data_IF_059610818508
#
_entry.id   IF_059610818508
#
_cell.length_a   1.000
_cell.length_b   1.000
_cell.length_c   1.000
_cell.angle_alpha   90.00
_cell.angle_beta   90.00
_cell.angle_gamma   90.00
#
_symmetry.space_group_name_H-M   'P 1'
#
loop_
_entity.id
_entity.type
_entity.pdbx_description
1 polymer ?
#
# COMPACT_ATOMS: atom_id res chain seq x y z
N UNK A 1 -34.59 53.05 44.68
CA UNK A 1 -33.82 53.25 43.30
C UNK A 1 -33.49 52.06 42.83
N UNK A 2 -34.38 50.98 42.39
CA UNK A 2 -35.00 50.94 41.31
C UNK A 2 -33.95 50.15 39.85
N UNK A 3 -33.96 48.94 39.82
CA UNK A 3 -32.75 47.86 38.67
C UNK A 3 -32.99 48.85 37.26
N UNK A 4 -32.23 48.36 36.69
CA UNK A 4 -32.11 47.85 35.54
C UNK A 4 -30.98 47.00 35.33
N UNK A 5 -31.32 45.76 34.82
CA UNK A 5 -30.83 44.77 34.09
C UNK A 5 -30.51 45.35 32.88
N UNK A 6 -29.11 45.09 32.26
CA UNK A 6 -28.61 44.96 30.71
C UNK A 6 -28.21 43.80 30.79
N UNK A 7 -28.88 42.93 29.55
CA UNK A 7 -28.16 41.91 29.20
C UNK A 7 -27.99 42.44 27.98
N UNK A 8 -26.75 42.15 27.28
CA UNK A 8 -25.93 41.94 26.19
C UNK A 8 -26.18 40.76 26.00
N UNK A 9 -26.24 40.62 24.59
CA UNK A 9 -26.44 38.93 23.82
C UNK A 9 -25.36 39.35 23.42
N UNK A 10 -24.66 38.01 23.79
CA UNK A 10 -23.01 37.54 22.72
C UNK A 10 -23.61 36.50 21.86
N UNK A 11 -23.60 37.21 20.44
CA UNK A 11 -23.55 35.53 19.10
C UNK A 11 -22.80 34.72 19.75
N UNK A 12 -23.21 33.47 19.96
CA UNK A 12 -22.97 32.30 20.02
C UNK A 12 -22.24 31.86 18.30
N UNK A 13 -21.16 32.52 18.11
CA UNK A 13 -20.16 31.82 16.46
C UNK A 13 -20.20 30.46 17.25
N UNK A 14 -21.50 29.68 16.73
CA UNK A 14 -20.99 28.04 16.55
C UNK A 14 -20.30 27.80 15.47
N UNK A 15 -18.82 27.63 16.03
CA UNK A 15 -18.19 27.39 14.65
C UNK A 15 -18.17 25.65 14.67
N UNK A 16 -19.08 25.53 13.85
CA UNK A 16 -19.65 24.07 12.79
C UNK A 16 -17.92 23.91 12.44
N UNK A 17 -16.87 23.33 13.34
CA UNK A 17 -16.01 22.16 12.86
C UNK A 17 -16.83 21.14 11.91
N UNK A 18 -16.92 21.01 10.53
CA UNK A 18 -17.19 20.27 10.14
C UNK A 18 -15.86 19.31 10.21
N UNK A 19 -15.50 18.40 10.67
CA UNK A 19 -14.66 17.25 10.18
C UNK A 19 -15.08 16.42 9.24
N UNK A 20 -14.52 17.20 8.23
CA UNK A 20 -15.07 16.25 7.30
C UNK A 20 -14.06 14.69 6.89
N UNK A 21 -14.95 13.84 7.79
CA UNK A 21 -14.08 12.66 7.30
C UNK A 21 -13.60 12.22 5.94
N UNK A 22 -12.44 13.02 5.64
CA UNK A 22 -11.54 12.58 4.27
C UNK A 22 -11.34 11.06 4.89
N UNK A 23 -11.88 10.19 4.75
CA UNK A 23 -11.16 8.62 4.45
C UNK A 23 -10.46 8.78 3.20
N UNK A 24 -9.18 8.93 3.63
CA UNK A 24 -7.86 8.40 2.69
C UNK A 24 -8.15 6.86 2.40
N UNK A 25 -9.01 6.69 1.75
CA UNK A 25 -9.31 5.05 1.66
C UNK A 25 -8.00 4.89 0.32
N UNK A 26 -6.73 4.78 0.49
CA UNK A 26 -5.41 3.97 -0.16
C UNK A 26 -5.71 2.40 -0.16
N UNK A 27 -5.06 2.10 -1.09
CA UNK A 27 -4.74 0.48 -1.32
C UNK A 27 -5.57 -0.59 -1.24
N UNK A 28 -5.89 -1.36 -2.40
CA UNK A 28 -6.69 -2.71 -1.69
C UNK A 28 -7.74 -2.66 -1.38
N UNK A 29 -9.07 -2.42 -2.26
CA UNK A 29 -10.39 -3.14 -2.21
C UNK A 29 -9.87 -4.28 -2.96
N UNK A 30 -10.29 -5.64 -2.67
CA UNK A 30 -10.47 -6.52 -3.66
C UNK A 30 -11.11 -6.23 -4.57
N UNK A 31 -11.25 -6.56 -6.05
CA UNK A 31 -11.89 -6.15 -7.48
C UNK A 31 -12.95 -5.87 -7.12
N UNK A 32 -13.42 -4.72 -7.08
CA UNK A 32 -15.21 -4.73 -7.06
C UNK A 32 -15.94 -5.99 -7.95
N UNK A 33 -16.71 -6.11 -7.48
CA UNK A 33 -17.61 -7.46 -8.31
C UNK A 33 -18.04 -6.10 -9.45
N UNK A 34 -18.28 -6.48 -10.84
CA UNK A 34 -18.77 -5.66 -11.64
C UNK A 34 -20.00 -5.84 -11.61
N UNK A 35 -20.06 -4.00 -12.22
CA UNK A 35 -21.08 -3.51 -12.12
C UNK A 35 -21.61 -3.95 -13.88
N UNK A 36 -22.97 -4.54 -13.91
CA UNK A 36 -23.99 -4.84 -15.10
C UNK A 36 -24.65 -3.40 -15.82
N UNK A 37 -23.92 -2.59 -15.81
CA UNK A 37 -24.44 -1.35 -15.75
C UNK A 37 -23.64 -0.20 -16.64
N UNK A 38 -23.97 -0.32 -17.77
CA UNK A 38 -22.94 0.76 -18.83
C UNK A 38 -22.11 0.44 -20.04
N UNK A 39 -22.78 0.32 -21.16
CA UNK A 39 -22.64 0.30 -22.68
C UNK A 39 -21.59 1.77 -23.06
N UNK A 40 -20.31 1.00 -22.88
CA UNK A 40 -19.21 2.36 -23.76
C UNK A 40 -17.84 1.83 -23.55
N UNK A 41 -17.54 0.90 -24.68
CA UNK A 41 -16.18 0.32 -24.53
C UNK A 41 -15.20 1.50 -24.61
N UNK A 42 -14.20 1.92 -23.17
CA UNK A 42 -13.30 2.31 -23.53
C UNK A 42 -12.04 1.76 -24.38
N UNK A 43 -11.55 2.22 -25.20
CA UNK A 43 -10.54 1.74 -25.95
C UNK A 43 -9.13 1.39 -25.58
N UNK A 44 -9.05 -0.44 -25.76
CA UNK A 44 -7.64 -0.95 -24.93
C UNK A 44 -6.38 -0.34 -25.50
N UNK A 45 -6.21 0.16 -24.51
CA UNK A 45 -4.71 0.67 -23.86
C UNK A 45 -3.76 0.36 -24.66
N UNK A 46 -3.17 1.36 -25.94
CA UNK A 46 -2.57 1.12 -27.15
C UNK A 46 -1.09 1.91 -26.97
N UNK A 47 -1.02 2.33 -25.58
CA UNK A 47 0.30 3.04 -25.13
C UNK A 47 1.74 2.05 -25.52
N UNK A 48 2.69 3.18 -26.11
CA UNK A 48 4.07 2.65 -26.06
C UNK A 48 4.59 2.15 -24.96
N UNK A 49 5.30 1.48 -24.02
CA UNK A 49 5.87 1.80 -23.08
C UNK A 49 8.30 1.39 -23.41
N UNK A 50 8.03 2.09 -22.45
CA UNK A 50 9.46 2.45 -22.68
C UNK A 50 9.80 1.37 -21.34
N UNK A 51 11.07 0.80 -21.23
CA UNK A 51 11.26 -0.19 -20.60
C UNK A 51 12.73 0.66 -19.75
N UNK A 52 12.91 0.35 -18.47
CA UNK A 52 13.86 1.15 -17.45
C UNK A 52 14.20 -0.23 -16.73
N UNK A 53 15.55 -0.91 -16.47
CA UNK A 53 15.87 -1.54 -15.59
C UNK A 53 16.65 -1.14 -14.16
N UNK A 54 16.52 -1.57 -13.25
CA UNK A 54 17.29 -1.50 -11.86
C UNK A 54 17.16 -2.69 -11.33
N UNK A 55 18.42 -3.17 -10.75
CA UNK A 55 18.44 -4.24 -9.84
C UNK A 55 18.05 -5.44 -10.40
N UNK A 56 18.02 -6.14 -11.53
CA UNK A 56 16.83 -7.00 -12.09
C UNK A 56 15.49 -6.72 -12.14
N UNK A 57 14.94 -5.36 -11.77
CA UNK A 57 13.42 -5.30 -11.91
C UNK A 57 13.42 -4.57 -13.15
N UNK A 58 12.60 -4.12 -13.66
CA UNK A 58 11.92 -4.20 -15.02
C UNK A 58 10.78 -3.15 -14.56
N UNK A 59 10.74 -1.99 -14.99
CA UNK A 59 10.12 -0.65 -14.81
C UNK A 59 9.04 -0.18 -16.02
N UNK A 60 8.27 -0.28 -16.78
CA UNK A 60 7.26 0.46 -17.41
C UNK A 60 6.57 0.88 -17.42
N UNK A 61 6.82 2.10 -18.12
CA UNK A 61 6.22 3.90 -18.32
C UNK A 61 5.79 4.24 -19.59
N UNK A 62 5.06 4.78 -19.71
CA UNK A 62 4.65 5.65 -21.49
C UNK A 62 5.64 6.17 -22.21
N UNK A 63 5.98 5.90 -22.80
CA UNK A 63 7.20 6.63 -23.78
C UNK A 63 7.39 7.91 -23.47
N UNK A 64 5.91 8.16 -24.14
CA UNK A 64 5.83 10.16 -23.87
C UNK A 64 6.06 10.31 -22.80
N UNK A 65 5.73 9.92 -21.31
CA UNK A 65 5.58 10.52 -20.03
C UNK A 65 7.80 10.37 -19.21
N UNK A 66 8.02 8.99 -20.18
CA UNK A 66 9.30 9.33 -19.12
C UNK A 66 10.16 10.26 -18.90
N UNK A 67 9.94 11.25 -19.69
CA UNK A 67 11.04 12.21 -19.85
C UNK A 67 10.49 13.42 -18.99
N UNK A 68 9.41 13.33 -18.59
CA UNK A 68 8.59 14.60 -18.02
C UNK A 68 9.38 14.61 -16.76
N UNK A 69 9.63 16.16 -15.65
CA UNK A 69 10.10 16.34 -14.26
C UNK A 69 9.54 15.43 -13.65
N UNK A 70 7.91 14.99 -13.42
CA UNK A 70 7.32 14.54 -12.72
C UNK A 70 7.73 12.75 -12.36
N UNK A 71 7.65 12.21 -14.18
CA UNK A 71 8.08 11.12 -14.24
C UNK A 71 9.63 10.75 -13.61
N UNK A 72 10.55 11.81 -13.88
CA UNK A 72 11.85 11.60 -13.52
C UNK A 72 12.23 11.32 -12.10
N UNK A 73 10.83 12.37 -11.29
CA UNK A 73 11.56 11.91 -10.17
C UNK A 73 11.10 10.71 -9.66
N UNK A 74 9.85 10.47 -9.90
CA UNK A 74 9.01 9.12 -9.84
C UNK A 74 9.92 7.71 -9.90
N UNK A 75 10.77 7.82 -11.03
CA UNK A 75 12.14 6.77 -11.22
C UNK A 75 12.90 7.16 -10.55
N UNK A 76 13.04 8.57 -10.31
CA UNK A 76 14.10 8.01 -9.02
C UNK A 76 14.36 7.62 -7.61
N UNK A 77 13.12 8.12 -7.23
CA UNK A 77 12.67 7.43 -6.10
C UNK A 77 12.48 5.68 -6.23
N UNK A 78 11.92 5.50 -7.19
CA UNK A 78 11.80 3.54 -7.82
C UNK A 78 12.65 3.57 -7.63
N UNK A 79 14.08 3.80 -8.56
CA UNK A 79 15.24 3.28 -7.96
C UNK A 79 16.07 2.94 -6.30
N UNK A 80 15.78 4.17 -5.69
CA UNK A 80 15.83 4.05 -4.17
C UNK A 80 15.27 3.36 -3.39
N UNK A 81 14.06 3.15 -3.66
CA UNK A 81 12.90 2.22 -3.03
C UNK A 81 13.83 0.43 -3.62
N UNK A 82 14.15 0.15 -4.95
CA UNK A 82 14.92 -0.70 -5.21
C UNK A 82 15.95 -1.34 -4.94
N UNK A 83 16.58 0.08 -4.60
CA UNK A 83 17.97 -0.07 -3.93
C UNK A 83 18.11 -0.74 -2.49
N UNK A 84 16.97 -0.13 -1.59
CA UNK A 84 16.53 -0.05 -0.33
C UNK A 84 15.67 -1.74 -0.17
N UNK A 85 14.64 -2.04 -1.06
CA UNK A 85 14.59 -3.10 -1.32
C UNK A 85 15.84 -4.62 -0.99
N UNK A 86 16.77 -4.43 -2.47
CA UNK A 86 17.80 -5.17 -2.64
C UNK A 86 18.94 -4.97 -1.18
N UNK A 87 18.86 -4.47 -0.52
CA UNK A 87 19.67 -4.38 0.53
C UNK A 87 19.35 -5.18 2.29
N UNK A 88 17.76 -5.01 2.09
CA UNK A 88 17.38 -6.06 3.38
C UNK A 88 16.43 -6.58 2.97
N UNK A 89 16.31 -7.12 1.58
CA UNK A 89 15.01 -8.26 1.44
C UNK A 89 15.61 -9.55 0.87
N UNK A 90 15.64 -10.71 1.04
CA UNK A 90 16.03 -12.20 0.84
C UNK A 90 16.21 -11.94 -0.77
N UNK A 91 17.49 -12.51 -1.32
CA UNK A 91 17.57 -13.34 -2.51
C UNK A 91 16.24 -13.60 -3.60
N UNK A 92 15.47 -14.36 -3.28
CA UNK A 92 14.54 -15.50 -3.24
C UNK A 92 13.59 -14.63 -3.68
N UNK A 93 12.83 -13.90 -2.75
CA UNK A 93 11.87 -12.60 -3.05
C UNK A 93 12.33 -11.77 -3.83
N UNK A 94 13.41 -11.24 -4.22
CA UNK A 94 13.73 -10.12 -5.25
C UNK A 94 13.83 -10.95 -6.27
N UNK A 95 14.33 -12.25 -6.51
CA UNK A 95 14.35 -12.94 -7.75
C UNK A 95 12.84 -13.20 -8.35
N UNK A 96 11.78 -13.65 -7.36
CA UNK A 96 10.83 -13.97 -7.73
C UNK A 96 9.73 -12.69 -8.25
N UNK A 97 10.04 -11.34 -7.57
CA UNK A 97 9.73 -10.30 -7.85
C UNK A 97 10.01 -9.47 -9.39
N UNK A 98 11.45 -9.95 -9.50
CA UNK A 98 12.12 -9.22 -11.11
C UNK A 98 11.14 -9.58 -11.95
N UNK A 99 10.56 -11.13 -11.93
CA UNK A 99 10.01 -11.95 -13.71
C UNK A 99 8.91 -11.12 -13.73
N UNK A 100 8.24 -10.27 -12.72
CA UNK A 100 6.91 -9.31 -13.84
C UNK A 100 7.34 -7.73 -13.44
N UNK A 101 7.16 -6.95 -14.99
CA UNK A 101 7.18 -5.69 -14.82
C UNK A 101 6.41 -4.97 -13.48
N UNK A 102 7.21 -3.73 -12.86
CA UNK A 102 6.39 -2.65 -12.05
C UNK A 102 6.04 -1.46 -13.45
N UNK A 103 4.57 -1.58 -13.35
CA UNK A 103 3.99 -0.34 -14.48
C UNK A 103 3.84 1.09 -13.58
N UNK A 104 4.56 2.15 -14.35
CA UNK A 104 4.38 2.92 -13.78
C UNK A 104 3.71 3.93 -14.45
N UNK A 105 2.04 4.86 -14.35
CA UNK A 105 1.36 5.07 -14.86
C UNK A 105 1.15 6.81 -14.51
N UNK A 106 0.22 7.54 -15.10
CA UNK A 106 -0.12 8.69 -14.81
C UNK A 106 -1.95 8.76 -14.76
N UNK A 107 -2.83 9.23 -13.69
CA UNK A 107 -3.50 9.69 -13.48
C UNK A 107 -4.25 8.53 -13.83
N UNK A 108 -4.00 7.50 -13.93
CA UNK A 108 -5.38 5.80 -13.66
C UNK A 108 -6.46 6.14 -12.36
N UNK A 109 -5.67 6.41 -11.23
CA UNK A 109 -6.68 6.40 -10.23
C UNK A 109 -6.20 7.94 -9.58
N UNK A 110 -7.17 8.94 -10.03
CA UNK A 110 -6.39 10.52 -8.93
C UNK A 110 -6.54 9.99 -7.47
N UNK A 111 -7.32 9.34 -7.01
CA UNK A 111 -6.87 9.56 -5.57
C UNK A 111 -6.20 8.00 -4.98
N UNK A 112 -5.61 7.29 -5.75
CA UNK A 112 -4.28 5.81 -5.38
C UNK A 112 -3.44 6.48 -5.92
N UNK A 113 -2.54 5.35 -5.23
CA UNK A 113 -0.59 5.44 -5.83
C UNK A 113 -0.67 4.24 -6.29
N UNK A 114 -0.73 2.92 -5.87
CA UNK A 114 -0.51 2.03 -6.23
C UNK A 114 -1.24 0.53 -6.12
N UNK A 115 -1.36 -0.56 -6.54
CA UNK A 115 -2.24 -1.35 -6.59
C UNK A 115 -1.09 -2.53 -7.12
N UNK A 116 -1.46 -3.96 -7.15
CA UNK A 116 -1.23 -5.10 -7.18
C UNK A 116 -2.80 -5.76 -7.96
N UNK A 117 -2.37 -6.43 -9.25
CA UNK A 117 -3.44 -7.48 -9.90
C UNK A 117 -3.70 -8.51 -10.49
N UNK A 118 -4.59 -9.21 -9.62
CA UNK A 118 -4.70 -10.72 -9.49
C UNK A 118 -5.24 -11.07 -10.44
N UNK A 119 -6.43 -10.18 -11.18
CA UNK A 119 -6.26 -11.09 -12.68
C UNK A 119 -6.52 -10.41 -13.99
N UNK A 120 -6.18 -11.49 -15.04
CA UNK A 120 -6.36 -10.78 -16.35
C UNK A 120 -8.20 -10.93 -16.78
N UNK A 121 -8.83 -11.70 -16.23
CA UNK A 121 -10.01 -12.32 -17.04
C UNK A 121 -10.79 -10.42 -16.35
N UNK A 122 -10.63 -10.32 -15.14
CA UNK A 122 -11.08 -8.83 -14.75
C UNK A 122 -10.73 -7.94 -15.62
N UNK A 123 -9.44 -7.86 -15.44
CA UNK A 123 -8.78 -6.77 -16.25
C UNK A 123 -9.39 -6.48 -17.53
N UNK A 124 -9.73 -7.95 -18.17
CA UNK A 124 -10.43 -7.85 -19.27
C UNK A 124 -11.64 -7.12 -19.27
N UNK A 125 -12.60 -7.21 -18.20
CA UNK A 125 -13.97 -7.09 -17.91
C UNK A 125 -14.03 -5.67 -17.73
N UNK A 126 -13.11 -5.17 -17.38
CA UNK A 126 -13.24 -3.51 -16.73
C UNK A 126 -12.05 -2.63 -17.90
N UNK A 127 -12.16 -2.86 -19.09
CA UNK A 127 -11.36 -2.25 -20.27
C UNK A 127 -9.73 -1.91 -19.79
N UNK A 128 -9.31 -2.60 -18.71
CA UNK A 128 -7.57 -2.52 -18.52
C UNK A 128 -6.85 -3.42 -19.35
N UNK A 129 -5.73 -3.00 -19.52
CA UNK A 129 -4.52 -3.87 -20.52
C UNK A 129 -4.45 -5.41 -19.17
N UNK A 130 -4.64 -6.40 -19.89
CA UNK A 130 -5.10 -7.50 -19.41
C UNK A 130 -3.49 -7.97 -19.46
N UNK A 131 -2.20 -7.35 -19.83
CA UNK A 131 -0.83 -8.03 -19.27
C UNK A 131 -0.21 -7.41 -18.25
N UNK A 132 -0.67 -6.26 -17.39
CA UNK A 132 -1.22 -5.83 -16.09
C UNK A 132 -1.48 -6.77 -15.18
N UNK A 133 -1.93 -8.08 -15.70
CA UNK A 133 -2.25 -8.88 -14.45
C UNK A 133 -0.66 -9.51 -13.58
N UNK A 134 -0.91 -9.98 -12.47
CA UNK A 134 0.26 -10.47 -11.44
C UNK A 134 1.24 -9.56 -11.53
N UNK A 135 0.98 -8.07 -11.98
CA UNK A 135 1.77 -7.21 -11.60
C UNK A 135 1.36 -6.03 -10.94
N UNK A 136 2.65 -5.51 -10.24
CA UNK A 136 2.37 -4.16 -9.68
C UNK A 136 2.28 -2.90 -10.70
N UNK A 137 0.99 -2.06 -10.05
CA UNK A 137 1.31 -0.93 -11.17
C UNK A 137 0.91 0.31 -9.87
N UNK A 138 2.20 1.18 -10.00
CA UNK A 138 1.85 2.67 -9.62
C UNK A 138 0.94 3.39 -10.83
N UNK A 139 -0.64 3.23 -9.73
CA UNK A 139 -1.08 3.95 -10.95
C UNK A 139 -1.31 5.47 -10.86
N UNK A 140 -0.68 6.34 -10.10
CA UNK A 140 -0.34 7.55 -10.28
C UNK A 140 0.67 7.79 -9.61
N UNK A 141 1.93 8.18 -10.49
CA UNK A 141 3.10 8.63 -9.82
C UNK A 141 3.52 9.54 -9.19
N UNK A 142 2.66 10.60 -9.06
CA UNK A 142 2.31 12.10 -8.78
C UNK A 142 2.15 11.92 -7.15
N UNK A 143 0.86 10.48 -6.81
CA UNK A 143 0.68 10.32 -5.14
C UNK A 143 1.72 9.82 -4.78
N UNK A 144 2.33 8.30 -5.67
CA UNK A 144 3.23 7.90 -5.02
C UNK A 144 4.38 8.10 -4.88
N UNK A 145 4.89 9.20 -4.95
CA UNK A 145 6.01 10.44 -4.93
C UNK A 145 5.54 11.27 -3.39
N UNK A 146 4.40 11.27 -3.64
CA UNK A 146 4.01 12.90 -2.14
C UNK A 146 3.67 11.46 -1.34
N UNK A 147 3.04 10.54 -1.13
CA UNK A 147 2.92 9.79 -0.16
C UNK A 147 3.93 8.88 0.12
N UNK A 148 4.83 8.10 -0.60
CA UNK A 148 6.17 7.75 0.12
C UNK A 148 7.15 8.79 0.49
N UNK A 149 7.07 10.11 0.80
CA UNK A 149 7.69 11.18 1.21
C UNK A 149 7.10 11.42 2.67
N UNK A 150 5.79 11.37 2.37
CA UNK A 150 4.81 11.86 3.53
C UNK A 150 4.79 10.98 5.13
N UNK A 151 4.38 9.62 4.68
CA UNK A 151 4.11 8.55 5.56
C UNK A 151 4.34 7.39 4.95
N UNK A 152 4.19 6.80 3.87
CA UNK A 152 4.67 5.08 3.33
C UNK A 152 5.51 4.86 2.68
N UNK A 153 6.88 4.47 3.39
CA UNK A 153 8.15 4.54 2.37
C UNK A 153 8.10 3.22 1.90
N UNK A 154 7.39 2.33 2.18
CA UNK A 154 7.28 1.49 1.68
C UNK A 154 6.07 0.23 1.10
N UNK A 155 5.77 1.49 0.62
CA UNK A 155 4.61 0.90 -0.51
C UNK A 155 4.94 0.21 -1.50
N UNK A 156 5.76 0.52 -2.52
CA UNK A 156 6.13 -0.69 -3.21
C UNK A 156 6.55 -2.26 -2.91
N UNK A 157 6.99 -2.27 -1.30
CA UNK A 157 7.13 -3.57 -0.68
C UNK A 157 5.74 -4.25 -0.61
N UNK A 158 5.08 -3.34 -0.18
CA UNK A 158 3.53 -3.59 0.31
C UNK A 158 2.74 -4.14 -1.26
N UNK A 159 2.93 -3.72 -1.96
CA UNK A 159 2.21 -4.07 -3.56
C UNK A 159 2.95 -5.50 -4.10
N UNK A 160 4.42 -5.84 -3.82
CA UNK A 160 5.00 -6.78 -4.20
C UNK A 160 5.04 -7.44 -2.98
N UNK A 161 4.13 -7.33 -1.61
CA UNK A 161 4.01 -8.55 -0.53
C UNK A 161 2.97 -9.51 -1.29
N UNK A 162 2.07 -8.21 -1.70
CA UNK A 162 0.21 -8.80 -2.71
C UNK A 162 0.64 -9.73 -3.92
N UNK A 163 1.83 -9.85 -4.47
CA UNK A 163 2.18 -10.59 -5.53
C UNK A 163 2.87 -11.76 -5.02
N UNK A 164 3.74 -11.76 -4.14
CA UNK A 164 4.64 -12.51 -3.46
C UNK A 164 3.76 -13.52 -3.05
N UNK A 165 2.71 -13.13 -2.31
CA UNK A 165 1.62 -13.42 -1.76
C UNK A 165 0.58 -14.94 -2.61
N UNK A 166 0.84 -13.69 -3.42
CA UNK A 166 -0.29 -14.57 -5.02
C UNK A 166 0.63 -15.41 -5.26
N UNK A 167 1.68 -15.82 -6.32
CA UNK A 167 2.32 -16.38 -6.80
C UNK A 167 3.48 -17.06 -6.38
N UNK A 168 3.96 -16.68 -4.67
CA UNK A 168 4.86 -17.74 -4.41
C UNK A 168 4.11 -18.77 -3.31
N UNK A 169 3.63 -17.90 -2.14
CA UNK A 169 2.90 -18.52 -1.10
C UNK A 169 1.90 -19.40 -1.62
N UNK A 170 1.06 -18.55 -2.51
CA UNK A 170 -0.67 -19.04 -2.89
C UNK A 170 -1.58 -17.81 -1.36
N UNK A 171 -2.44 -17.13 -2.07
CA UNK A 171 -3.13 -16.60 -0.77
C UNK A 171 -3.83 -17.40 -0.01
N UNK A 172 -4.01 -18.43 -0.04
CA UNK A 172 -4.16 -19.62 1.00
C UNK A 172 -3.12 -20.27 2.06
N UNK A 173 -2.58 -19.48 1.91
CA UNK A 173 -1.08 -20.04 2.98
C UNK A 173 -1.78 -19.90 4.14
N UNK A 174 -1.93 -21.31 5.05
CA UNK A 174 -2.45 -21.53 6.20
C UNK A 174 -1.77 -20.63 6.90
N UNK A 175 -0.96 -20.37 7.46
CA UNK A 175 0.38 -20.09 8.72
C UNK A 175 -0.60 -18.57 8.52
N UNK A 176 -0.74 -17.86 7.43
CA UNK A 176 -0.98 -16.18 7.49
C UNK A 176 -2.58 -16.02 7.80
N UNK A 177 -3.27 -17.06 7.13
CA UNK A 177 -4.99 -16.99 6.96
C UNK A 177 -4.78 -17.32 9.11
N UNK A 178 -4.18 -17.92 9.72
CA UNK A 178 -4.27 -18.49 10.60
C UNK A 178 -4.17 -17.38 11.72
N UNK A 179 -2.88 -16.81 11.60
CA UNK A 179 -2.23 -15.14 12.46
C UNK A 179 -2.90 -14.67 12.14
N UNK A 180 -3.96 -14.40 11.11
CA UNK A 180 -4.72 -13.13 10.86
C UNK A 180 -6.23 -13.53 11.41
N UNK A 181 -6.58 -14.28 11.89
CA UNK A 181 -8.01 -14.90 12.34
C UNK A 181 -7.49 -14.76 14.24
N UNK A 182 -6.34 -15.23 14.54
CA UNK A 182 -5.93 -14.92 15.79
C UNK A 182 -5.83 -13.42 16.03
N UNK A 183 -5.64 -12.76 14.97
CA UNK A 183 -5.48 -11.19 15.56
C UNK A 183 -6.69 -10.03 15.52
N UNK A 184 -7.63 -11.45 14.32
CA UNK A 184 -9.24 -10.83 14.37
C UNK A 184 -9.61 -11.43 15.77
N UNK A 185 -9.35 -12.22 16.33
CA UNK A 185 -9.76 -12.77 17.67
C UNK A 185 -9.66 -12.06 18.81
N UNK A 186 -7.97 -11.43 19.22
CA UNK A 186 -7.62 -10.68 19.89
C UNK A 186 -8.18 -9.79 20.04
N UNK A 187 -8.50 -9.30 18.95
CA UNK A 187 -8.83 -7.57 18.67
C UNK A 187 -7.75 -6.90 18.51
N UNK A 188 -6.57 -7.10 18.04
CA UNK A 188 -5.22 -6.62 17.47
C UNK A 188 -5.81 -5.54 16.04
N UNK A 189 -5.01 -4.28 16.14
CA UNK A 189 -5.14 -3.81 14.90
C UNK A 189 -6.32 -2.63 15.22
N UNK A 190 -7.19 -3.09 16.27
CA UNK A 190 -8.59 -1.88 16.25
C UNK A 190 -8.38 -0.28 17.39
N UNK A 191 -8.70 0.20 17.33
CA UNK A 191 -8.45 1.77 17.47
C UNK A 191 -7.18 2.45 17.75
N UNK A 192 -6.49 1.55 16.59
CA UNK A 192 -5.12 1.87 15.63
C UNK A 192 -4.52 3.04 15.73
N UNK A 193 -2.95 3.96 16.13
CA UNK A 193 -2.88 4.40 16.33
C UNK A 193 -2.02 4.80 14.58
N UNK A 194 -2.34 5.54 13.93
CA UNK A 194 -1.63 6.17 12.29
C UNK A 194 -0.97 7.27 11.93
N UNK A 195 0.37 7.20 11.77
CA UNK A 195 1.33 8.02 11.43
C UNK A 195 0.64 8.83 10.52
N UNK A 196 0.55 10.01 10.25
CA UNK A 196 -0.14 10.99 9.06
C UNK A 196 0.50 11.85 8.09
N UNK A 197 2.14 11.81 9.33
CA UNK A 197 3.28 12.27 8.43
C UNK A 197 3.50 13.78 9.29
N UNK A 198 4.83 14.31 8.57
CA UNK A 198 5.05 15.48 9.56
C UNK A 198 5.23 15.27 11.41
N UNK A 199 5.29 14.71 11.76
CA UNK A 199 5.10 14.28 13.14
C UNK A 199 3.60 14.26 13.67
N UNK A 200 2.35 14.16 13.06
CA UNK A 200 1.30 13.62 13.30
C UNK A 200 0.39 12.57 12.91
N UNK A 201 0.10 12.20 14.12
CA UNK A 201 -0.75 10.72 14.25
C UNK A 201 -2.10 11.45 14.82
N UNK A 202 -2.91 9.80 14.31
CA UNK A 202 -4.24 10.26 14.45
C UNK A 202 -4.68 8.66 14.76
N UNK A 203 -5.96 8.53 14.88
CA UNK A 203 -6.42 6.88 15.56
C UNK A 203 -7.59 6.48 14.87
N UNK A 204 -7.30 5.44 14.51
CA UNK A 204 -8.15 4.96 13.09
C UNK A 204 -8.99 3.62 13.87
N UNK A 205 -10.63 3.61 13.51
CA UNK A 205 -11.10 2.51 14.25
C UNK A 205 -10.57 1.34 13.61
N UNK A 206 -10.19 0.72 12.78
CA UNK A 206 -9.43 -0.59 12.46
C UNK A 206 -8.26 0.13 11.33
N UNK A 207 -7.01 -0.81 11.71
CA UNK A 207 -5.56 -0.76 10.83
C UNK A 207 -6.09 -1.55 9.44
N UNK A 208 -5.12 -1.24 8.67
CA UNK A 208 -5.87 -2.16 7.11
C UNK A 208 -5.32 -2.96 7.07
N UNK A 209 -4.56 -3.72 8.06
CA UNK A 209 -3.82 -4.96 8.21
C UNK A 209 -5.43 -6.13 8.80
N UNK A 210 -6.11 -5.16 9.14
CA UNK A 210 -7.74 -5.70 9.21
C UNK A 210 -8.73 -6.18 8.33
N UNK A 211 -8.04 -5.96 7.25
CA UNK A 211 -9.59 -5.84 5.93
C UNK A 211 -9.06 -7.10 5.18
N UNK A 212 -8.71 -7.85 5.11
CA UNK A 212 -8.02 -9.37 4.64
C UNK A 212 -6.86 -9.83 5.41
N UNK A 213 -6.56 -11.32 5.04
CA UNK A 213 -5.21 -11.54 5.13
C UNK A 213 -4.16 -11.30 4.08
N UNK A 214 -4.35 -10.93 2.90
CA UNK A 214 -3.55 -10.01 2.10
C UNK A 214 -3.15 -9.18 2.85
N UNK A 215 -3.73 -8.07 3.50
CA UNK A 215 -3.29 -6.78 3.92
C UNK A 215 -3.17 -6.91 5.04
N UNK A 216 -3.46 -8.13 5.92
CA UNK A 216 -2.45 -8.31 6.82
C UNK A 216 -1.27 -8.72 6.89
N UNK A 217 -0.81 -9.52 5.73
CA UNK A 217 0.82 -9.84 5.69
C UNK A 217 1.52 -8.43 4.34
N UNK A 218 0.74 -7.81 3.71
CA UNK A 218 2.05 -6.66 3.10
C UNK A 218 2.41 -6.08 4.36
N UNK A 219 1.09 -5.48 5.00
CA UNK A 219 0.96 -4.89 6.22
C UNK A 219 2.11 -4.54 7.56
N UNK A 220 1.78 -6.01 7.62
CA UNK A 220 2.53 -6.67 8.51
C UNK A 220 4.57 -6.71 8.19
N UNK A 221 4.64 -7.05 6.89
CA UNK A 221 5.81 -7.09 5.92
C UNK A 221 6.81 -5.66 5.97
N UNK A 222 5.40 -4.81 6.08
CA UNK A 222 6.09 -3.36 6.15
C UNK A 222 6.86 -2.85 7.28
N UNK A 223 5.99 -3.16 8.47
CA UNK A 223 6.78 -2.89 9.99
C UNK A 223 7.98 -4.25 9.65
N UNK A 224 8.11 -5.34 9.09
CA UNK A 224 8.34 -6.29 9.40
C UNK A 224 10.26 -5.53 9.00
N UNK A 225 10.40 -5.81 7.46
CA UNK A 225 11.74 -5.03 6.95
C UNK A 225 11.71 -3.37 6.95
N UNK A 226 10.76 -2.33 7.39
CA UNK A 226 11.12 -1.26 7.31
C UNK A 226 10.20 -0.47 8.34
N UNK A 227 9.43 0.38 7.99
CA UNK A 227 8.23 1.05 9.02
C UNK A 227 6.65 1.02 8.38
N UNK A 228 6.21 0.68 8.95
CA UNK A 228 4.35 1.01 8.55
C UNK A 228 4.32 1.98 9.01
N UNK A 229 2.83 3.09 8.64
CA UNK A 229 2.38 3.95 8.67
C UNK A 229 0.96 4.00 9.94
N UNK A 230 0.76 2.39 10.32
CA UNK A 230 -0.21 2.18 11.19
C UNK A 230 0.97 1.63 12.07
N UNK A 231 0.35 1.56 13.61
CA UNK A 231 1.44 1.14 15.03
C UNK A 231 0.25 -0.37 14.65
N UNK A 232 1.27 -1.62 14.84
CA UNK A 232 2.98 -1.53 14.84
C UNK A 232 3.45 -0.79 13.66
N UNK A 233 4.39 0.08 14.28
CA UNK A 233 5.40 0.81 13.24
C UNK A 233 7.06 -0.09 12.51
N UNK A 234 7.23 -0.69 13.73
CA UNK A 234 8.78 -1.34 13.05
C UNK A 234 8.66 -2.89 13.92
N UNK A 235 9.78 -3.53 13.29
CA UNK A 235 9.85 -4.97 13.93
C UNK A 235 9.69 -5.13 14.97
N UNK A 236 10.61 -4.32 15.96
CA UNK A 236 10.40 -4.67 17.20
C UNK A 236 8.69 -4.80 17.66
N UNK A 237 8.61 -3.32 17.79
CA UNK A 237 6.97 -3.20 17.98
C UNK A 237 6.76 -4.41 17.36
N UNK A 238 6.30 -4.70 16.39
CA UNK A 238 5.51 -5.66 15.78
C UNK A 238 5.56 -7.55 16.52
N UNK A 239 7.09 -7.59 16.89
CA UNK A 239 7.38 -8.80 17.59
C UNK A 239 6.30 -9.01 18.78
N UNK A 240 6.52 -7.61 19.74
CA UNK A 240 5.94 -7.22 20.86
C UNK A 240 4.45 -7.53 21.09
N UNK A 241 4.02 -6.94 19.76
CA UNK A 241 2.26 -6.22 19.89
C UNK A 241 1.43 -7.49 19.42
N UNK A 242 2.44 -8.25 18.10
CA UNK A 242 1.74 -9.49 17.87
C UNK A 242 2.53 -10.50 17.34
N UNK A 243 2.95 -11.26 18.34
CA UNK A 243 3.58 -12.51 18.45
C UNK A 243 3.82 -13.21 17.50
N UNK A 244 2.53 -13.71 17.24
CA UNK A 244 2.42 -14.62 16.36
C UNK A 244 2.21 -14.54 14.90
N UNK A 245 1.52 -13.33 13.86
CA UNK A 245 1.96 -12.31 13.17
C UNK A 245 3.18 -12.46 13.10
N UNK A 246 4.27 -11.85 13.45
CA UNK A 246 5.89 -11.88 13.78
C UNK A 246 5.85 -13.17 13.23
N UNK A 247 5.81 -14.15 13.97
CA UNK A 247 6.56 -15.16 13.98
C UNK A 247 6.39 -16.38 12.50
N UNK A 248 5.25 -15.96 12.11
CA UNK A 248 4.89 -16.08 10.52
C UNK A 248 5.63 -15.93 9.51
N UNK A 249 6.22 -14.46 9.78
CA UNK A 249 6.83 -13.37 8.57
C UNK A 249 7.86 -14.35 9.25
N UNK A 250 8.31 -14.83 10.08
CA UNK A 250 9.85 -15.12 10.26
C UNK A 250 10.30 -16.94 9.44
N UNK A 251 9.37 -17.17 9.44
CA UNK A 251 8.39 -18.68 8.52
C UNK A 251 9.27 -18.34 7.27
N UNK A 252 7.64 -17.70 6.47
CA UNK A 252 8.11 -16.96 5.25
C UNK A 252 8.82 -16.63 4.84
N UNK A 253 9.72 -15.33 5.52
CA UNK A 253 10.81 -15.10 5.42
C UNK A 253 12.59 -15.99 5.22
N UNK A 254 12.28 -16.73 6.16
CA UNK A 254 13.57 -17.61 6.36
C UNK A 254 13.60 -18.93 5.56
N UNK A 255 12.04 -19.45 5.10
CA UNK A 255 12.07 -20.62 3.67
C UNK A 255 12.48 -19.86 2.35
N UNK A 256 12.33 -18.78 2.29
CA UNK A 256 13.14 -18.25 1.18
C UNK A 256 14.85 -17.96 1.33
N UNK A 257 15.79 -18.36 2.54
CA UNK A 257 16.65 -18.34 2.89
C UNK A 257 17.33 -17.98 3.83
N UNK A 258 18.81 -17.66 3.68
CA UNK A 258 18.97 -17.04 5.40
C UNK A 258 19.29 -15.85 5.82
N UNK A 259 17.67 -15.40 6.75
CA UNK A 259 17.25 -14.05 7.54
C UNK A 259 19.30 -13.43 7.53
N UNK A 260 19.03 -12.53 7.05
CA UNK A 260 20.22 -11.47 7.21
C UNK A 260 19.51 -10.38 8.09
N UNK A 261 19.77 -10.91 9.89
CA UNK A 261 19.11 -10.16 10.86
C UNK A 261 20.59 -9.15 10.96
N UNK A 262 20.38 -7.96 10.14
CA UNK A 262 20.65 -6.85 9.99
C UNK A 262 20.49 -6.40 11.67
N UNK A 263 21.68 -6.24 12.82
CA UNK A 263 21.53 -5.42 13.53
C UNK A 263 21.00 -4.23 13.78
N UNK A 264 19.62 -3.71 14.09
CA UNK A 264 19.24 -1.91 14.41
C UNK A 264 19.30 -2.06 15.42
#
# INVERSE_FOLDING_TARGET
MRNKRFLFFYPHIICLVLCGLLSVTCCSREEPLPDTNGNGSTPIDTSVYAEITHNGFTIKIPDYLKNTPDARRALDLMQDNIDTMAAILPDTFLRAMQKNPIWMEKDIKPDGAAWYHVSREWLLQNNMNPDKAKCVEICNYINYVSWTELNQPFMVLHELCHQYHDVSLTFDHPGIIEAFEHAQATGLYRNTQRYDGYGKYSTVTQAYALTNHHEYFAELSEAFWGRNDYFPYTRQELKEYDPVGYHVLEEVWTLGGKLILTPH
#
